data_IF_569552167729
#
_entry.id   IF_569552167729
#
_cell.length_a   1.000
_cell.length_b   1.000
_cell.length_c   1.000
_cell.angle_alpha   90.00
_cell.angle_beta   90.00
_cell.angle_gamma   90.00
#
_symmetry.space_group_name_H-M   'P 1'
#
loop_
_entity.id
_entity.type
_entity.pdbx_description
1 polymer ?
#
# COMPACT_ATOMS: atom_id res chain seq x y z
N UNK A 1 -5.63 5.26 24.92
CA UNK A 1 -5.28 3.76 24.78
C UNK A 1 -5.44 2.52 23.57
N UNK A 2 -6.40 2.27 23.28
CA UNK A 2 -6.66 1.79 21.63
C UNK A 2 -5.67 2.73 20.51
N UNK A 3 -5.82 3.97 20.18
CA UNK A 3 -5.29 4.50 18.78
C UNK A 3 -3.85 4.12 19.01
N UNK A 4 -3.13 4.38 20.47
CA UNK A 4 -1.83 4.21 20.58
C UNK A 4 -1.43 2.58 20.39
N UNK A 5 -1.95 1.50 20.79
CA UNK A 5 -1.68 0.04 20.34
C UNK A 5 -1.76 0.29 18.58
N UNK A 6 -2.61 0.71 18.06
CA UNK A 6 -2.62 0.76 16.82
C UNK A 6 -1.28 1.30 15.94
N UNK A 7 -1.17 2.80 16.55
CA UNK A 7 0.03 3.24 15.90
C UNK A 7 1.11 2.75 15.98
N UNK A 8 1.69 1.97 17.09
CA UNK A 8 2.50 1.18 17.77
C UNK A 8 2.68 0.03 16.65
N UNK A 9 1.15 -0.48 16.70
CA UNK A 9 1.26 -2.11 15.52
C UNK A 9 2.09 -1.58 14.30
N UNK A 10 1.40 -0.65 13.85
CA UNK A 10 1.69 -0.24 12.42
C UNK A 10 2.91 0.02 12.43
N UNK A 11 3.95 0.65 13.62
CA UNK A 11 5.16 1.41 13.68
C UNK A 11 6.34 -0.25 13.18
N UNK A 12 5.54 -1.08 13.97
CA UNK A 12 6.39 -2.61 14.37
C UNK A 12 6.40 -3.16 13.13
N UNK A 13 5.04 -2.93 12.24
CA UNK A 13 5.11 -3.98 11.11
C UNK A 13 6.64 -3.42 10.52
N UNK A 14 6.09 -2.12 10.16
CA UNK A 14 7.01 -1.18 9.12
C UNK A 14 8.47 -1.45 9.79
N UNK A 15 8.74 -1.73 10.70
CA UNK A 15 9.98 -1.88 11.89
C UNK A 15 10.77 -3.48 11.24
N UNK A 16 9.63 -4.67 10.99
CA UNK A 16 9.99 -5.77 11.02
C UNK A 16 10.41 -5.82 9.01
N UNK A 17 9.82 -4.32 8.76
CA UNK A 17 10.18 -4.79 6.86
C UNK A 17 8.92 -5.35 6.61
N UNK A 18 7.71 -5.59 6.47
CA UNK A 18 6.61 -5.55 6.53
C UNK A 18 5.93 -4.14 5.79
N UNK A 19 5.68 -4.52 4.39
CA UNK A 19 4.71 -3.31 3.73
C UNK A 19 3.13 -3.54 3.81
N UNK A 20 2.89 -2.35 4.74
CA UNK A 20 1.57 -2.33 4.24
C UNK A 20 1.33 -1.40 2.78
N UNK A 21 0.62 -2.38 1.81
CA UNK A 21 0.52 -1.78 1.15
C UNK A 21 -0.62 -0.67 0.25
N UNK A 22 -1.27 -0.14 1.54
CA UNK A 22 -2.11 1.41 1.09
C UNK A 22 -1.27 2.82 1.26
N UNK A 23 -0.11 2.39 0.77
CA UNK A 23 1.03 3.77 1.03
C UNK A 23 1.53 4.35 -0.21
N UNK A 24 1.35 2.92 -1.17
CA UNK A 24 2.56 3.40 -2.61
C UNK A 24 1.46 4.13 -3.23
N UNK A 25 0.08 3.96 -3.13
CA UNK A 25 -0.62 4.98 -4.37
C UNK A 25 -0.33 6.25 -4.07
N UNK A 26 -0.15 6.60 -2.60
CA UNK A 26 -0.50 8.12 -2.69
C UNK A 26 1.22 8.59 -3.16
N UNK A 27 2.29 8.30 -3.04
CA UNK A 27 3.31 8.28 -3.68
C UNK A 27 3.38 8.39 -5.17
N UNK A 28 3.28 7.29 -5.44
CA UNK A 28 2.85 6.93 -6.91
C UNK A 28 2.20 8.14 -7.79
N UNK A 29 0.91 9.04 -6.55
CA UNK A 29 0.42 9.92 -7.29
C UNK A 29 1.27 11.11 -7.66
N UNK A 30 2.45 11.98 -6.57
CA UNK A 30 3.14 12.57 -6.69
C UNK A 30 3.97 12.33 -8.45
N UNK A 31 4.61 11.08 -8.10
CA UNK A 31 5.50 11.03 -9.62
C UNK A 31 4.44 11.07 -11.09
N UNK A 32 3.42 10.36 -10.85
CA UNK A 32 2.52 10.54 -11.81
C UNK A 32 2.56 12.10 -12.40
N UNK A 33 1.81 13.12 -11.43
CA UNK A 33 2.12 14.38 -11.46
C UNK A 33 2.99 14.94 -11.83
N UNK A 34 4.13 14.67 -11.66
CA UNK A 34 5.37 15.11 -11.93
C UNK A 34 5.56 14.41 -13.38
N UNK A 35 5.49 13.45 -13.58
CA UNK A 35 5.10 13.14 -15.70
C UNK A 35 4.20 13.88 -16.35
N UNK A 36 2.97 14.28 -15.65
CA UNK A 36 2.58 15.10 -16.58
C UNK A 36 2.81 16.62 -16.31
N UNK A 37 3.17 17.08 -15.78
CA UNK A 37 4.04 18.68 -16.02
C UNK A 37 4.96 18.45 -16.66
N UNK A 38 5.66 17.81 -17.01
CA UNK A 38 6.82 17.09 -18.38
C UNK A 38 6.28 17.00 -19.61
N UNK A 39 4.79 16.73 -19.38
CA UNK A 39 4.41 15.92 -20.80
C UNK A 39 3.05 16.70 -21.49
N UNK A 40 3.48 18.09 -21.08
CA UNK A 40 2.29 19.19 -21.77
C UNK A 40 1.98 19.45 -23.36
N UNK A 41 2.40 18.10 -24.31
CA UNK A 41 2.32 18.19 -25.32
C UNK A 41 2.23 16.75 -25.96
N UNK A 42 1.28 16.33 -26.08
CA UNK A 42 0.89 14.83 -26.91
C UNK A 42 0.66 13.61 -26.55
N UNK A 43 -0.07 13.40 -27.30
CA UNK A 43 -0.45 11.40 -27.46
C UNK A 43 0.52 10.38 -26.69
N UNK A 44 1.82 10.60 -26.49
CA UNK A 44 3.12 9.87 -26.04
C UNK A 44 3.05 10.05 -24.36
N UNK A 45 2.47 11.17 -24.04
CA UNK A 45 2.63 11.80 -22.67
C UNK A 45 1.62 10.91 -21.74
N UNK A 46 0.24 10.67 -22.25
CA UNK A 46 -0.73 10.00 -21.87
C UNK A 46 -0.59 8.64 -21.87
N UNK A 47 0.10 7.68 -22.91
CA UNK A 47 0.18 6.69 -22.82
C UNK A 47 1.24 6.05 -21.83
N UNK A 48 2.22 6.97 -21.92
CA UNK A 48 3.09 6.59 -20.41
C UNK A 48 2.56 6.83 -19.34
N UNK A 49 1.33 7.78 -19.05
CA UNK A 49 0.73 8.02 -17.72
C UNK A 49 -0.28 6.93 -17.97
N UNK A 50 -0.57 6.06 -18.62
CA UNK A 50 -1.87 5.16 -18.47
C UNK A 50 -0.92 3.72 -18.51
N UNK A 51 0.50 3.51 -18.71
CA UNK A 51 1.34 2.37 -18.27
C UNK A 51 1.45 2.50 -16.75
N UNK A 52 1.56 3.70 -16.11
CA UNK A 52 2.42 4.17 -14.92
C UNK A 52 1.30 4.09 -14.19
N UNK A 53 -0.50 4.05 -14.46
CA UNK A 53 -1.24 3.88 -13.71
C UNK A 53 -1.81 1.89 -13.51
N UNK A 54 -1.25 1.38 -14.51
CA UNK A 54 -1.24 0.12 -14.59
C UNK A 54 0.21 -0.70 -13.52
N UNK A 55 0.70 -0.11 -13.94
CA UNK A 55 1.95 -0.64 -12.90
C UNK A 55 1.45 -0.56 -11.65
N UNK A 56 1.23 1.39 -11.25
CA UNK A 56 0.32 1.11 -9.89
C UNK A 56 -0.93 -0.13 -9.98
N UNK A 57 -1.89 0.29 -10.69
CA UNK A 57 -2.77 -0.92 -10.60
C UNK A 57 -2.45 -2.22 -9.74
N UNK A 58 -0.91 -3.03 -10.85
CA UNK A 58 -0.73 -4.14 -10.49
C UNK A 58 0.06 -4.56 -9.18
N UNK A 59 0.53 -3.24 -8.70
CA UNK A 59 1.54 -3.15 -7.69
C UNK A 59 0.52 -2.92 -6.40
N UNK A 60 -0.30 -2.53 -6.74
CA UNK A 60 -1.44 -2.34 -5.58
C UNK A 60 -2.37 -3.71 -5.35
N UNK A 61 -2.39 -4.15 -6.41
CA UNK A 61 -3.74 -5.74 -6.25
C UNK A 61 -2.72 -6.89 -5.47
N UNK A 62 -1.28 -7.11 -5.65
CA UNK A 62 -0.43 -8.09 -5.21
C UNK A 62 -0.45 -7.39 -3.62
N UNK A 63 0.03 -6.23 -3.61
CA UNK A 63 0.34 -6.20 -2.39
C UNK A 63 -1.07 -6.10 -1.25
N UNK A 64 -2.00 -6.20 -1.65
CA UNK A 64 -3.55 -6.11 -1.03
C UNK A 64 -3.74 -7.26 -0.78
N UNK A 65 -3.48 -8.26 -2.08
CA UNK A 65 -4.04 -9.72 -1.87
C UNK A 65 -2.81 -10.84 -0.87
N UNK A 66 -1.53 -10.20 -0.70
CA UNK A 66 -0.65 -10.30 -0.18
C UNK A 66 -1.10 -10.11 1.18
N UNK A 67 -1.36 -8.93 1.62
CA UNK A 67 -1.41 -8.32 3.48
C UNK A 67 -3.06 -9.44 3.61
N UNK A 68 -3.81 -9.25 2.37
CA UNK A 68 -4.94 -10.30 3.00
C UNK A 68 -5.01 -11.49 3.31
N UNK A 69 -4.40 -12.53 2.12
CA UNK A 69 -4.13 -13.45 2.68
C UNK A 69 -3.01 -13.93 3.76
N UNK A 70 -1.92 -13.13 4.29
CA UNK A 70 -1.15 -12.85 5.46
C UNK A 70 -2.27 -12.91 7.13
N UNK A 71 -2.90 -12.14 6.63
CA UNK A 71 -3.49 -11.35 7.56
C UNK A 71 -5.20 -12.39 7.93
N UNK A 72 -5.67 -12.76 6.83
CA UNK A 72 -6.10 -13.89 7.49
C UNK A 72 -6.25 -15.21 7.93
N UNK A 73 -4.66 -15.66 7.01
CA UNK A 73 -4.19 -17.50 7.66
C UNK A 73 -3.42 -16.85 9.12
N UNK A 74 -3.16 -15.74 9.31
CA UNK A 74 -2.42 -15.54 10.56
C UNK A 74 -3.67 -15.21 11.83
N UNK A 75 -4.77 -14.23 11.72
CA UNK A 75 -5.89 -14.71 12.35
C UNK A 75 -6.35 -15.84 12.18
N UNK A 76 -7.07 -16.77 11.81
CA UNK A 76 -7.02 -18.19 11.32
C UNK A 76 -6.31 -18.99 12.22
N UNK A 77 -5.06 -19.15 12.57
CA UNK A 77 -4.02 -19.68 13.21
C UNK A 77 -4.40 -19.10 14.20
N UNK A 78 -4.67 -17.82 15.08
CA UNK A 78 -4.52 -17.29 16.11
C UNK A 78 -5.86 -18.37 16.45
N UNK A 79 -7.10 -17.92 16.28
CA UNK A 79 -8.35 -19.04 16.84
C UNK A 79 -8.17 -19.73 16.92
N UNK A 80 -7.69 -20.95 15.78
CA UNK A 80 -7.44 -22.59 16.03
C UNK A 80 -6.80 -22.53 17.26
N UNK A 81 -5.61 -21.64 17.06
CA UNK A 81 -4.96 -22.51 18.57
C UNK A 81 -5.85 -21.55 19.72
N UNK A 82 -6.06 -20.92 19.37
CA UNK A 82 -6.98 -20.51 20.91
C UNK A 82 -8.34 -21.62 21.41
N UNK A 83 -8.90 -22.24 19.86
CA UNK A 83 -10.41 -22.78 19.97
C UNK A 83 -9.41 -24.09 20.86
N UNK A 84 -8.09 -24.89 20.25
CA UNK A 84 -7.58 -26.02 20.69
C UNK A 84 -7.29 -26.22 22.13
N UNK A 85 -6.91 -25.09 22.40
CA UNK A 85 -6.15 -25.01 23.82
C UNK A 85 -7.50 -24.58 25.63
N UNK A 86 -7.97 -23.44 24.81
CA UNK A 86 -9.32 -22.85 25.51
C UNK A 86 -10.90 -24.34 25.43
N UNK A 87 -10.84 -24.97 24.51
CA UNK A 87 -12.03 -25.57 23.81
C UNK A 87 -12.83 -24.79 23.73
N UNK A 88 -13.27 -23.76 23.40
CA UNK A 88 -14.10 -22.88 22.95
C UNK A 88 -13.71 -21.99 21.66
N UNK A 89 -14.80 -21.48 21.19
CA UNK A 89 -14.37 -20.58 19.92
C UNK A 89 -13.88 -19.06 20.63
N UNK A 90 -12.68 -18.64 20.05
CA UNK A 90 -11.92 -17.39 20.14
C UNK A 90 -13.35 -16.54 20.11
N UNK A 91 -14.38 -16.33 19.18
CA UNK A 91 -15.40 -15.30 18.97
C UNK A 91 -16.60 -16.33 19.52
N UNK A 92 -17.71 -15.61 19.92
CA UNK A 92 -19.27 -16.30 20.28
C UNK A 92 -19.45 -15.95 18.60
N UNK A 93 -20.82 -16.47 18.47
CA UNK A 93 -22.02 -16.61 17.48
C UNK A 93 -22.40 -15.35 17.38
N UNK A 94 -22.38 -14.04 18.58
CA UNK A 94 -23.05 -12.60 18.51
C UNK A 94 -21.76 -11.76 17.71
N UNK A 95 -20.60 -12.35 17.99
CA UNK A 95 -19.49 -11.15 17.49
C UNK A 95 -18.88 -11.50 16.35
N UNK A 96 -18.91 -12.97 15.90
CA UNK A 96 -18.80 -13.79 14.18
C UNK A 96 -20.05 -13.13 13.36
N UNK A 97 -21.35 -12.74 14.14
CA UNK A 97 -22.58 -12.09 13.38
C UNK A 97 -22.38 -10.72 12.84
N UNK A 98 -21.67 -10.07 14.08
CA UNK A 98 -21.33 -8.34 13.89
C UNK A 98 -20.03 -8.68 12.57
N UNK A 99 -18.77 -9.03 12.80
CA UNK A 99 -17.80 -9.18 12.25
C UNK A 99 -18.28 -9.31 10.94
N UNK A 100 -19.42 -10.57 10.53
CA UNK A 100 -19.60 -10.62 8.85
C UNK A 100 -20.38 -9.41 8.25
N UNK A 101 -21.42 -8.92 9.23
CA UNK A 101 -22.21 -7.44 9.40
C UNK A 101 -21.69 -6.40 8.73
N UNK A 102 -20.43 -6.16 9.46
CA UNK A 102 -19.10 -5.12 9.25
C UNK A 102 -18.75 -5.23 7.94
N UNK A 103 -18.65 -5.71 7.15
CA UNK A 103 -18.20 -5.98 5.86
C UNK A 103 -19.20 -6.01 4.91
N UNK A 104 -20.25 -6.01 5.33
CA UNK A 104 -21.38 -6.03 4.06
C UNK A 104 -21.80 -4.63 4.08
N UNK A 105 -21.85 -4.44 2.44
CA UNK A 105 -21.71 -2.99 1.95
C UNK A 105 -23.70 -2.56 2.45
N UNK A 106 -24.47 -2.99 2.70
CA UNK A 106 -25.83 -2.69 3.13
C UNK A 106 -25.65 -1.78 4.31
N UNK A 107 -24.52 -1.99 5.04
CA UNK A 107 -24.67 -1.39 6.44
C UNK A 107 -24.19 -0.19 6.26
N UNK A 108 -23.54 0.01 5.32
CA UNK A 108 -22.33 1.63 4.97
C UNK A 108 -21.08 1.19 5.01
N UNK A 109 -20.49 -0.44 4.78
CA UNK A 109 -19.02 -0.36 5.18
C UNK A 109 -17.78 0.21 3.78
N UNK A 110 -18.53 0.48 2.99
CA UNK A 110 -17.88 1.45 1.71
C UNK A 110 -17.74 2.69 2.04
N UNK A 111 -18.68 3.42 3.12
CA UNK A 111 -18.64 4.80 3.24
C UNK A 111 -17.48 5.01 4.56
N UNK A 112 -17.81 3.87 5.51
CA UNK A 112 -16.69 3.74 6.27
C UNK A 112 -14.94 3.04 6.20
N UNK A 113 -15.08 3.05 4.43
CA UNK A 113 -13.92 2.17 4.20
C UNK A 113 -13.41 3.37 3.34
N UNK A 114 -14.13 4.81 2.78
CA UNK A 114 -13.76 5.96 2.52
C UNK A 114 -13.17 6.85 3.45
N UNK A 115 -14.00 6.43 4.46
CA UNK A 115 -13.28 7.20 5.56
C UNK A 115 -11.71 7.32 6.06
N UNK A 116 -11.54 5.67 6.04
CA UNK A 116 -10.64 4.79 6.13
C UNK A 116 -9.30 5.42 5.21
N UNK A 117 -10.12 5.01 3.75
CA UNK A 117 -8.86 6.31 2.78
C UNK A 117 -8.64 7.46 2.65
N UNK A 118 -9.64 8.24 3.49
CA UNK A 118 -9.17 9.72 3.93
C UNK A 118 -7.86 9.35 4.82
N UNK A 119 -7.96 9.06 5.73
CA UNK A 119 -6.80 8.93 6.87
C UNK A 119 -5.60 8.35 6.40
N UNK A 120 -5.55 7.33 5.31
CA UNK A 120 -4.40 6.53 4.75
C UNK A 120 -3.77 7.92 3.50
N UNK A 121 -4.76 8.97 3.08
CA UNK A 121 -4.49 10.21 2.45
C UNK A 121 -3.50 11.34 3.59
N UNK A 122 -4.03 11.35 4.22
CA UNK A 122 -3.60 12.22 5.49
C UNK A 122 -2.50 11.92 6.07
N UNK A 123 -2.26 10.30 5.98
CA UNK A 123 -1.03 9.72 6.46
C UNK A 123 0.15 9.99 5.32
N UNK A 124 -0.48 9.83 4.40
CA UNK A 124 0.51 9.66 3.20
C UNK A 124 1.18 11.30 2.96
N UNK A 125 0.41 12.24 3.25
CA UNK A 125 1.14 13.74 3.07
C UNK A 125 1.65 13.60 4.42
N UNK A 126 1.16 13.31 5.91
CA UNK A 126 2.41 13.45 6.79
C UNK A 126 3.50 12.82 6.68
N UNK A 127 4.07 11.52 6.08
CA UNK A 127 4.84 10.82 5.74
C UNK A 127 5.97 11.66 4.85
N UNK A 128 5.16 12.03 3.52
CA UNK A 128 5.89 13.26 2.57
C UNK A 128 6.34 14.33 3.25
N UNK A 129 6.00 14.39 4.47
CA UNK A 129 6.17 16.23 5.37
C UNK A 129 7.42 15.72 5.58
N UNK A 130 7.54 14.53 6.56
CA UNK A 130 8.56 14.06 7.48
C UNK A 130 9.70 13.26 6.57
N UNK A 131 9.51 13.01 5.31
CA UNK A 131 11.00 12.52 4.34
C UNK A 131 11.12 13.87 4.20
N UNK A 132 10.41 15.33 3.37
CA UNK A 132 10.97 16.33 3.05
C UNK A 132 11.69 17.44 3.70
N UNK A 133 11.16 16.83 5.59
CA UNK A 133 12.03 17.48 6.29
C UNK A 133 13.31 16.59 7.03
N UNK A 134 13.49 15.33 6.97
CA UNK A 134 14.75 14.40 7.11
C UNK A 134 15.81 14.74 5.96
N UNK A 135 15.63 15.12 4.95
CA UNK A 135 16.15 15.94 3.55
C UNK A 135 16.78 17.49 3.79
N UNK A 136 15.55 18.41 4.01
CA UNK A 136 16.04 19.44 4.25
C UNK A 136 16.67 19.43 5.47
N UNK A 137 16.96 19.15 6.51
CA UNK A 137 17.86 19.11 7.70
C UNK A 137 19.09 18.40 7.52
N UNK A 138 19.21 17.69 6.68
CA UNK A 138 20.46 16.82 6.39
C UNK A 138 20.28 15.95 7.77
N UNK A 139 19.45 15.13 8.12
CA UNK A 139 19.17 14.68 8.93
C UNK A 139 19.82 13.57 8.97
N UNK A 140 20.55 12.87 7.81
CA UNK A 140 21.82 11.80 8.34
C UNK A 140 23.19 12.62 8.76
N UNK A 141 23.75 13.72 8.50
CA UNK A 141 24.55 14.50 9.34
C UNK A 141 24.91 14.77 10.51
N UNK A 142 23.19 15.05 10.85
CA UNK A 142 22.74 15.60 11.77
C UNK A 142 23.11 14.57 13.19
N UNK A 143 22.56 13.48 12.81
CA UNK A 143 22.48 12.14 13.72
C UNK A 143 23.81 11.97 14.03
N UNK A 144 24.78 11.34 12.66
CA UNK A 144 26.07 11.33 12.96
C UNK A 144 26.99 12.10 13.53
N UNK A 145 26.87 13.27 13.44
CA UNK A 145 27.63 14.05 14.22
C UNK A 145 26.92 14.57 15.44
N UNK A 146 25.23 14.10 16.21
CA UNK A 146 25.47 14.45 17.34
C UNK A 146 25.71 13.92 18.55
N UNK A 147 26.46 14.98 19.64
CA UNK A 147 27.28 14.50 20.86
C UNK A 147 27.11 13.53 21.69
N UNK A 148 25.39 12.93 21.94
CA UNK A 148 25.13 12.21 22.41
C UNK A 148 25.48 10.71 21.90
N UNK A 149 25.00 11.03 20.40
CA UNK A 149 24.90 9.54 19.53
C UNK A 149 26.52 9.25 19.32
N UNK A 150 27.77 10.40 19.77
CA UNK A 150 29.04 10.11 19.85
C UNK A 150 29.64 9.44 21.06
N UNK A 151 28.98 9.68 21.54
CA UNK A 151 29.46 9.24 23.33
C UNK A 151 29.29 8.05 23.25
N UNK A 152 27.97 7.36 22.93
CA UNK A 152 27.35 5.83 23.21
C UNK A 152 27.35 5.15 22.42
N UNK A 153 27.52 5.43 20.63
CA UNK A 153 28.12 4.62 19.97
C UNK A 153 29.04 4.86 18.73
N UNK A 154 30.01 4.07 18.85
CA UNK A 154 31.16 3.74 17.73
C UNK A 154 30.92 3.91 16.35
N UNK A 155 31.08 4.08 15.16
CA UNK A 155 31.41 5.20 14.02
C UNK A 155 30.59 4.74 13.27
N UNK A 156 30.98 2.88 13.04
CA UNK A 156 30.26 2.22 11.93
C UNK A 156 28.32 2.06 12.74
N UNK A 157 28.12 1.77 13.41
CA UNK A 157 26.46 1.71 13.80
C UNK A 157 26.01 2.82 14.14
N UNK A 158 26.73 3.68 14.48
CA UNK A 158 26.16 5.43 14.62
C UNK A 158 25.94 5.78 12.69
N UNK A 159 26.58 5.13 11.81
CA UNK A 159 26.20 5.54 10.31
C UNK A 159 25.33 4.90 10.16
N UNK A 160 24.90 3.80 11.02
CA UNK A 160 23.42 2.89 10.45
C UNK A 160 22.79 3.13 10.99
N UNK A 161 22.29 3.64 12.15
CA UNK A 161 21.55 4.38 13.02
C UNK A 161 20.82 6.22 12.30
N UNK A 162 22.23 6.77 11.94
CA UNK A 162 21.87 8.00 10.68
C UNK A 162 21.36 7.77 9.72
N UNK A 163 21.46 6.86 8.92
CA UNK A 163 21.29 5.96 7.78
C UNK A 163 19.58 5.80 7.90
N UNK A 164 19.22 5.02 8.79
CA UNK A 164 18.16 4.12 9.32
C UNK A 164 17.24 5.50 9.40
N UNK A 165 17.28 6.65 10.70
CA UNK A 165 16.27 6.91 10.44
C UNK A 165 16.31 8.05 9.58
N UNK A 166 16.80 9.08 8.85
CA UNK A 166 16.95 9.22 7.86
C UNK A 166 16.42 8.99 6.82
N UNK A 167 16.53 7.45 5.90
CA UNK A 167 15.37 6.79 5.42
C UNK A 167 14.14 6.29 5.68
N UNK A 168 13.86 6.12 7.46
CA UNK A 168 12.91 5.81 7.29
C UNK A 168 11.60 6.83 8.71
N UNK A 169 12.40 7.94 8.48
CA UNK A 169 11.37 8.80 9.28
C UNK A 169 10.09 9.23 8.79
N UNK A 170 10.21 9.41 7.71
CA UNK A 170 8.17 9.93 6.81
C UNK A 170 7.62 8.31 7.35
N UNK A 171 8.06 7.38 6.88
CA UNK A 171 7.60 5.91 6.77
C UNK A 171 6.84 5.64 8.38
N UNK A 172 7.92 5.65 9.43
CA UNK A 172 8.10 5.94 10.82
C UNK A 172 6.65 7.03 11.43
N UNK A 173 6.68 7.68 11.12
CA UNK A 173 5.73 8.70 11.56
C UNK A 173 4.52 8.38 11.11
N UNK A 174 4.32 8.34 9.40
CA UNK A 174 3.48 7.95 8.82
C UNK A 174 2.50 7.04 9.25
N UNK A 175 3.20 5.88 9.74
CA UNK A 175 2.26 4.38 10.14
C UNK A 175 1.89 4.99 11.63
N UNK A 176 3.07 5.49 12.15
CA UNK A 176 2.32 5.67 14.02
C UNK A 176 1.14 6.38 13.84
N UNK A 177 1.07 7.63 12.63
CA UNK A 177 0.09 8.65 13.05
C UNK A 177 -1.28 7.94 12.15
N UNK A 178 -0.63 6.93 11.23
CA UNK A 178 -2.17 6.18 10.26
C UNK A 178 -2.68 5.26 11.75
N UNK A 179 -2.28 4.47 12.31
CA UNK A 179 -2.77 3.84 13.35
C UNK A 179 -3.18 4.67 14.36
N UNK A 180 -2.96 6.11 14.46
CA UNK A 180 -3.42 6.75 15.46
C UNK A 180 -4.88 7.11 15.42
N UNK A 181 -4.78 7.71 13.89
CA UNK A 181 -6.28 7.74 13.00
C UNK A 181 -7.39 6.93 12.65
N UNK A 182 -6.72 5.94 12.90
CA UNK A 182 -7.63 4.71 12.65
C UNK A 182 -7.91 4.36 14.17
N UNK A 183 -7.42 4.03 15.42
CA UNK A 183 -7.77 4.49 16.69
C UNK A 183 -8.45 5.32 16.95
N UNK A 184 -8.20 6.39 16.65
CA UNK A 184 -9.41 7.54 16.97
C UNK A 184 -10.96 8.08 16.38
N UNK A 185 -11.15 7.42 15.25
CA UNK A 185 -12.04 7.90 14.52
C UNK A 185 -13.38 7.42 15.23
N UNK A 186 -13.64 6.04 16.07
CA UNK A 186 -14.34 5.63 17.19
C UNK A 186 -14.56 7.06 18.12
N UNK A 187 -13.75 7.39 18.60
CA UNK A 187 -13.72 8.51 19.40
C UNK A 187 -14.37 9.54 18.65
N UNK A 188 -13.55 10.19 17.68
CA UNK A 188 -14.34 11.53 16.73
C UNK A 188 -15.90 11.09 16.61
N UNK A 189 -16.20 9.88 15.96
CA UNK A 189 -17.34 9.36 15.91
C UNK A 189 -18.14 9.99 17.09
N UNK A 190 -18.43 9.36 18.39
CA UNK A 190 -18.79 9.51 19.82
C UNK A 190 -18.71 10.77 20.17
N UNK A 191 -17.72 11.45 19.89
CA UNK A 191 -18.20 13.33 20.14
C UNK A 191 -19.05 14.13 19.04
N UNK A 192 -19.48 13.64 17.93
CA UNK A 192 -19.82 14.24 17.01
C UNK A 192 -21.56 13.80 17.10
N UNK A 193 -21.56 12.63 18.15
CA UNK A 193 -22.53 12.02 18.01
C UNK A 193 -22.82 11.11 16.71
N UNK A 194 -22.23 10.98 16.26
CA UNK A 194 -22.47 10.14 14.99
C UNK A 194 -21.78 8.52 14.74
N UNK A 195 -22.74 7.21 14.49
CA UNK A 195 -21.72 6.47 14.61
C UNK A 195 -20.88 5.97 13.26
N UNK A 196 -19.87 6.81 14.13
CA UNK A 196 -18.53 6.57 12.60
C UNK A 196 -17.77 5.46 13.03
N UNK A 197 -17.36 4.54 12.21
CA UNK A 197 -16.63 3.50 11.92
C UNK A 197 -15.28 2.97 10.51
N UNK A 198 -14.31 2.77 11.35
CA UNK A 198 -13.46 2.48 9.93
C UNK A 198 -13.55 1.08 9.54
N UNK A 199 -13.90 0.98 8.21
CA UNK A 199 -13.58 -0.45 7.77
C UNK A 199 -11.92 -0.33 6.60
N UNK A 200 -10.93 -1.13 7.32
CA UNK A 200 -9.84 -0.96 6.89
C UNK A 200 -9.63 -2.30 6.21
N UNK A 201 -9.15 -2.60 5.32
CA UNK A 201 -9.09 -4.04 4.08
C UNK A 201 -8.24 -5.02 5.73
N UNK A 202 -6.98 -4.40 5.92
CA UNK A 202 -6.00 -5.12 6.97
C UNK A 202 -7.29 -5.72 7.99
N UNK A 203 -7.70 -4.95 8.76
CA UNK A 203 -8.84 -5.39 9.73
C UNK A 203 -9.97 -6.03 9.43
N UNK A 204 -10.51 -5.95 7.85
CA UNK A 204 -11.62 -6.49 7.56
C UNK A 204 -10.92 -8.39 7.16
N UNK A 205 -9.77 -8.23 6.84
CA UNK A 205 -9.00 -9.66 6.44
C UNK A 205 -8.64 -10.42 7.52
N UNK A 206 -8.43 -9.38 8.73
CA UNK A 206 -7.93 -10.63 10.11
C UNK A 206 -9.31 -11.01 10.78
N UNK A 207 -10.08 -10.09 10.69
CA UNK A 207 -11.63 -10.38 11.25
C UNK A 207 -12.38 -11.27 10.12
N UNK A 208 -12.67 -11.59 9.20
CA UNK A 208 -13.10 -12.58 7.92
C UNK A 208 -11.97 -14.00 8.68
N UNK A 209 -11.09 -13.87 8.88
CA UNK A 209 -10.25 -15.38 9.47
C UNK A 209 -10.52 -15.43 10.70
N UNK A 210 -10.79 -14.43 11.81
CA UNK A 210 -11.32 -15.24 13.19
C UNK A 210 -12.71 -15.71 13.11
N UNK A 211 -13.76 -15.00 12.24
CA UNK A 211 -15.26 -15.44 11.87
C UNK A 211 -15.00 -16.64 11.20
N UNK A 212 -14.31 -16.93 10.17
CA UNK A 212 -14.27 -18.41 9.66
C UNK A 212 -13.96 -19.73 10.39
N UNK A 213 -13.26 -19.64 11.33
CA UNK A 213 -12.27 -20.68 12.18
C UNK A 213 -13.42 -20.51 13.54
N UNK A 214 -13.92 -19.46 14.37
CA UNK A 214 -15.38 -19.33 15.16
C UNK A 214 -15.98 -19.71 14.90
N UNK A 215 -16.34 -19.39 13.30
CA UNK A 215 -18.19 -19.79 13.47
C UNK A 215 -18.45 -20.46 12.16
N UNK A 216 -17.34 -21.24 11.60
CA UNK A 216 -17.75 -22.94 11.02
C UNK A 216 -17.46 -22.20 9.51
N UNK A 217 -17.12 -21.02 8.92
CA UNK A 217 -17.61 -20.25 7.96
C UNK A 217 -17.47 -21.60 6.91
N UNK A 218 -18.60 -21.95 5.64
CA UNK A 218 -18.59 -23.01 4.78
C UNK A 218 -18.03 -22.27 3.22
N UNK A 219 -17.20 -23.15 2.56
CA UNK A 219 -15.89 -21.92 1.86
C UNK A 219 -17.04 -20.96 0.63
N UNK A 220 -17.90 -21.36 0.47
CA UNK A 220 -18.93 -20.51 -0.23
C UNK A 220 -19.80 -19.10 0.49
N UNK A 221 -19.39 -19.05 1.64
CA UNK A 221 -19.63 -18.21 1.98
C UNK A 221 -18.09 -17.38 2.82
N UNK A 222 -17.48 -17.96 2.96
CA UNK A 222 -15.66 -17.11 3.35
C UNK A 222 -15.59 -16.87 1.88
N UNK A 223 -15.40 -16.81 0.68
CA UNK A 223 -15.52 -16.51 -0.90
C UNK A 223 -16.34 -15.42 -0.90
N UNK A 224 -17.33 -15.20 -0.83
CA UNK A 224 -18.70 -13.92 -0.21
C UNK A 224 -17.95 -13.04 0.37
N UNK A 225 -17.52 -13.30 1.55
CA UNK A 225 -17.27 -11.77 2.32
C UNK A 225 -15.80 -11.55 2.18
N UNK A 226 -15.27 -12.81 1.51
CA UNK A 226 -13.46 -12.39 0.60
C UNK A 226 -13.61 -11.33 -0.77
N UNK A 227 -14.84 -11.23 -0.90
CA UNK A 227 -14.95 -10.58 -2.08
C UNK A 227 -15.19 -9.16 -1.42
N UNK A 228 -16.35 -9.08 -0.41
CA UNK A 228 -16.20 -7.69 0.46
C UNK A 228 -15.47 -7.26 0.89
N UNK A 229 -14.66 -8.22 1.90
CA UNK A 229 -13.32 -7.64 2.28
C UNK A 229 -12.68 -6.85 1.06
N UNK A 230 -12.13 -7.55 -0.24
CA UNK A 230 -10.99 -6.76 -1.12
C UNK A 230 -12.13 -5.56 -1.52
N UNK A 231 -13.14 -5.88 -1.43
CA UNK A 231 -14.22 -4.20 -2.38
C UNK A 231 -13.84 -3.16 -0.75
N UNK A 232 -13.67 -3.31 0.25
CA UNK A 232 -13.60 -1.80 1.23
C UNK A 232 -11.54 -2.03 1.02
N UNK A 233 -11.04 -3.15 0.85
CA UNK A 233 -9.71 -2.24 0.59
C UNK A 233 -9.64 -1.81 -1.08
N UNK A 234 -10.39 -1.96 -1.64
CA UNK A 234 -10.37 -1.09 -3.53
C UNK A 234 -10.72 0.21 -3.17
N UNK A 235 -11.72 0.27 -1.96
CA UNK A 235 -12.22 2.00 -1.86
C UNK A 235 -11.53 2.69 -0.64
N UNK A 236 -10.89 1.78 0.16
CA UNK A 236 -9.76 2.69 1.05
C UNK A 236 -8.56 2.88 -0.38
N UNK A 237 -8.34 2.03 -0.86
CA UNK A 237 -7.11 2.91 -2.17
C UNK A 237 -7.41 3.79 -2.99
N UNK A 238 -8.61 3.49 -3.35
CA UNK A 238 -9.09 4.28 -4.57
C UNK A 238 -9.54 5.85 -4.51
N UNK A 239 -9.67 5.60 -3.01
CA UNK A 239 -10.44 7.21 -2.21
C UNK A 239 -9.06 7.72 -2.07
N UNK A 240 -8.48 6.91 -0.88
CA UNK A 240 -7.07 7.55 -1.41
C UNK A 240 -6.18 8.05 -2.20
N UNK A 241 -5.87 7.21 -3.59
CA UNK A 241 -5.04 7.37 -4.35
C UNK A 241 -5.81 8.75 -5.20
N UNK A 242 -7.18 9.00 -5.42
CA UNK A 242 -7.61 10.43 -5.44
C UNK A 242 -7.34 11.46 -5.01
N UNK A 243 -7.50 11.57 -4.03
CA UNK A 243 -7.27 12.71 -2.98
C UNK A 243 -5.68 13.12 -3.37
N UNK A 244 -4.99 12.08 -3.10
CA UNK A 244 -3.45 12.13 -3.35
C UNK A 244 -3.29 12.99 -4.75
N UNK A 245 -3.19 12.24 -5.20
CA UNK A 245 -3.39 12.80 -7.39
C UNK A 245 -4.10 14.10 -7.23
N UNK A 246 -5.26 14.29 -7.02
CA UNK A 246 -5.54 15.99 -6.70
C UNK A 246 -5.30 16.89 -6.03
N UNK A 247 -4.55 16.65 -5.19
CA UNK A 247 -3.42 17.13 -4.53
C UNK A 247 -1.97 17.84 -5.37
N UNK A 248 -1.52 16.46 -5.67
CA UNK A 248 -0.33 17.04 -6.44
C UNK A 248 -0.30 17.25 -7.81
N UNK A 249 -1.51 17.07 -8.20
CA UNK A 249 -2.00 18.10 -9.36
C UNK A 249 -1.78 19.26 -9.14
N UNK A 250 -2.61 19.36 -8.33
CA UNK A 250 -3.04 21.21 -7.88
C UNK A 250 -1.38 21.66 -7.71
N UNK A 251 -0.98 21.43 -6.79
CA UNK A 251 0.19 21.73 -6.07
C UNK A 251 1.13 21.65 -6.98
N UNK A 252 1.56 21.30 -8.39
CA UNK A 252 2.31 21.57 -9.35
C UNK A 252 1.47 22.45 -10.86
N UNK A 253 0.44 22.84 -10.35
CA UNK A 253 -0.49 24.26 -11.34
C UNK A 253 -0.83 23.29 -12.51
N UNK A 254 -0.92 22.03 -12.57
CA UNK A 254 -1.13 21.33 -13.84
C UNK A 254 -2.64 20.98 -13.69
N UNK A 255 -3.13 20.49 -14.61
CA UNK A 255 -5.06 19.96 -14.55
C UNK A 255 -4.53 18.82 -15.29
N UNK A 256 -4.93 17.69 -15.06
CA UNK A 256 -5.52 16.65 -16.37
C UNK A 256 -6.47 17.40 -17.34
N UNK A 257 -6.42 17.93 -18.03
CA UNK A 257 -7.21 19.02 -18.71
C UNK A 257 -8.50 18.17 -19.66
N UNK A 258 -7.59 16.66 -20.03
CA UNK A 258 -8.64 15.36 -20.24
C UNK A 258 -8.51 14.20 -19.77
N UNK A 259 -9.20 14.23 -18.61
CA UNK A 259 -9.23 12.97 -18.25
C UNK A 259 -9.78 12.06 -19.06
N UNK A 260 -10.94 12.53 -19.91
CA UNK A 260 -11.46 11.13 -20.60
C UNK A 260 -10.30 10.58 -21.71
N UNK A 261 -9.84 11.48 -21.44
CA UNK A 261 -8.49 11.07 -22.98
C UNK A 261 -7.15 9.96 -22.49
N UNK A 262 -7.39 10.46 -20.80
CA UNK A 262 -6.56 9.21 -20.28
C UNK A 262 -7.39 7.69 -19.70
N UNK A 263 -8.96 7.88 -20.23
CA UNK A 263 -9.55 6.90 -19.36
C UNK A 263 -9.58 6.04 -20.27
N UNK A 264 -10.20 7.02 -21.98
CA UNK A 264 -9.90 5.57 -22.74
C UNK A 264 -8.37 5.07 -23.02
N UNK A 265 -7.69 6.13 -23.09
CA UNK A 265 -6.04 5.36 -23.54
C UNK A 265 -5.77 4.19 -22.54
N UNK A 266 -5.70 4.42 -21.03
CA UNK A 266 -6.29 3.62 -20.04
C UNK A 266 -7.43 2.09 -20.70
N UNK A 267 -8.84 2.45 -21.02
CA UNK A 267 -9.66 1.56 -21.12
C UNK A 267 -8.84 0.66 -22.62
N UNK A 268 -8.37 1.44 -23.38
CA UNK A 268 -8.07 1.02 -24.81
C UNK A 268 -6.71 0.03 -24.67
N UNK A 269 -5.53 0.43 -23.59
CA UNK A 269 -4.46 -0.79 -23.57
C UNK A 269 -5.18 -1.85 -22.45
N UNK A 270 -5.95 -1.89 -21.39
CA UNK A 270 -6.55 -2.86 -20.94
C UNK A 270 -7.28 -3.75 -21.91
N UNK A 271 -8.01 -3.14 -23.29
CA UNK A 271 -8.74 -3.97 -24.32
C UNK A 271 -7.42 -4.50 -24.96
N UNK A 272 -6.41 -3.78 -25.07
CA UNK A 272 -5.30 -4.38 -25.79
C UNK A 272 -4.77 -5.71 -25.70
N UNK A 273 -4.53 -5.61 -24.31
CA UNK A 273 -3.89 -6.38 -23.62
C UNK A 273 -4.27 -6.51 -22.31
N UNK A 274 -5.48 -7.56 -22.06
CA UNK A 274 -6.05 -7.94 -20.42
C UNK A 274 -5.18 -8.58 -19.33
N UNK A 275 -4.07 -8.75 -19.94
CA UNK A 275 -3.35 -9.79 -19.36
C UNK A 275 -2.31 -8.91 -18.81
N UNK A 276 -1.95 -7.85 -19.28
CA UNK A 276 -1.46 -6.89 -18.80
C UNK A 276 -2.13 -6.57 -17.75
N UNK A 277 -3.41 -6.32 -17.17
CA UNK A 277 -3.67 -5.76 -15.61
C UNK A 277 -3.23 -6.76 -14.62
N UNK A 278 -2.90 -7.74 -14.95
CA UNK A 278 -2.83 -8.87 -13.83
C UNK A 278 -1.18 -9.18 -13.79
N UNK A 279 -0.53 -9.19 -14.81
CA UNK A 279 0.63 -10.02 -15.20
C UNK A 279 1.79 -8.94 -16.14
N UNK A 280 3.24 -8.88 -15.75
CA UNK A 280 4.16 -8.00 -16.41
C UNK A 280 4.51 -8.52 -18.29
N UNK A 281 3.51 -8.62 -19.03
CA UNK A 281 3.66 -9.53 -20.31
C UNK A 281 5.48 -8.83 -21.47
N UNK A 282 5.22 -7.51 -20.62
CA UNK A 282 6.28 -6.48 -21.43
C UNK A 282 7.36 -6.73 -21.13
N UNK A 283 7.64 -7.17 -20.03
CA UNK A 283 9.12 -7.67 -19.12
C UNK A 283 9.64 -8.84 -20.02
N UNK A 284 8.79 -10.17 -20.04
CA UNK A 284 8.83 -11.25 -20.60
C UNK A 284 9.17 -10.96 -21.91
N UNK A 285 8.53 -10.37 -22.98
CA UNK A 285 8.62 -10.08 -24.18
C UNK A 285 10.26 -9.40 -24.14
N UNK A 286 10.55 -7.88 -23.36
CA UNK A 286 11.93 -7.81 -23.55
C UNK A 286 13.17 -8.50 -23.28
N UNK A 287 13.11 -9.12 -21.99
CA UNK A 287 13.50 -10.46 -21.57
C UNK A 287 14.12 -11.46 -23.35
N UNK A 288 12.89 -12.19 -23.49
CA UNK A 288 12.80 -12.76 -24.94
C UNK A 288 13.39 -12.51 -25.96
N UNK A 289 12.90 -10.89 -26.28
CA UNK A 289 14.17 -10.56 -27.43
C UNK A 289 15.59 -10.15 -27.24
N UNK A 290 15.59 -9.81 -25.92
CA UNK A 290 17.24 -9.63 -25.31
C UNK A 290 18.14 -10.80 -25.41
N UNK A 291 17.22 -12.09 -25.37
CA UNK A 291 18.36 -13.45 -24.93
C UNK A 291 18.13 -13.73 -26.39
N UNK A 292 17.37 -13.61 -27.24
CA UNK A 292 17.01 -14.01 -29.29
C UNK A 292 18.38 -12.90 -29.44
N UNK A 293 18.32 -11.92 -28.94
CA UNK A 293 19.48 -11.08 -30.04
C UNK A 293 21.27 -11.30 -29.39
N UNK A 294 21.48 -12.16 -27.94
CA UNK A 294 22.49 -12.17 -27.74
C UNK A 294 22.74 -13.35 -28.61
N UNK A 295 21.74 -14.54 -28.87
CA UNK A 295 22.25 -15.98 -29.51
C UNK A 295 23.03 -15.66 -31.02
N UNK A 296 22.18 -14.14 -31.30
CA UNK A 296 22.78 -14.03 -33.16
C UNK A 296 24.09 -13.28 -33.22
N UNK A 297 24.56 -12.65 -32.09
CA UNK A 297 25.45 -11.60 -32.39
C UNK A 297 26.98 -11.88 -31.68
N UNK A 298 27.31 -13.35 -31.88
CA UNK A 298 28.56 -13.83 -31.81
C UNK A 298 29.38 -13.83 -33.46
N UNK A 299 29.87 -13.65 -33.82
CA UNK A 299 31.07 -13.47 -34.80
C UNK A 299 32.05 -14.09 -34.16
N UNK A 300 31.80 -16.17 -34.57
CA UNK A 300 32.89 -16.55 -34.87
C UNK A 300 34.03 -15.81 -36.03
N UNK A 301 34.73 -15.53 -35.57
CA UNK A 301 36.47 -15.00 -36.34
C UNK A 301 37.07 -13.87 -36.01
N UNK A 302 37.79 -14.11 -34.55
CA UNK A 302 38.92 -13.18 -34.31
C UNK A 302 39.77 -13.54 -33.27
N UNK A 303 40.56 -15.13 -33.43
CA UNK A 303 41.46 -15.51 -32.22
C UNK A 303 42.08 -16.40 -33.10
N UNK A 304 42.96 -15.72 -34.13
CA UNK A 304 44.22 -16.63 -34.99
C UNK A 304 45.16 -15.38 -35.34
N UNK A 305 45.40 -14.72 -34.43
CA UNK A 305 47.06 -13.74 -34.81
C UNK A 305 47.19 -13.02 -33.91
N UNK A 306 48.07 -13.80 -32.88
CA UNK A 306 49.31 -12.88 -32.46
C UNK A 306 49.42 -13.17 -30.49
N UNK A 307 50.37 -14.45 -31.51
CA UNK A 307 51.40 -14.87 -29.98
C UNK A 307 52.66 -14.83 -30.47
N UNK A 308 53.31 -13.41 -29.76
CA UNK A 308 54.76 -13.86 -29.30
C UNK A 308 54.90 -13.21 -28.06
#
# INVERSE_FOLDING_TARGET
LVSLNYGLGFVLIHMLGLRVATKQPAMTAASFAAEVEKGENGRAAHKKLANLLLDVNRSQWAAVWGNVSIAVLTASIIALSYALWAQQPLLSSSEVSYQLQAVSPWHGSLFFAAIAGVWLFCSGIIAGFFENRANYLDLRQRLFHHPLLRKILPERPRRAVADYWHDNYGPIAGNFIFGILLGMTGYLGYLLGLPLDIRHVAFASANLGYSTVSGELGPFSFLFYLVLVLLIGFVNLWVSFTLALNVALRARGTRIGQFSLLLKSVLEQIKQNPLNLFFPVTVLAKTTASAKKTDDSTPANELINKGK
#
